data_IF_496837531110
#
_entry.id   IF_496837531110
#
_cell.length_a   1.000
_cell.length_b   1.000
_cell.length_c   1.000
_cell.angle_alpha   90.00
_cell.angle_beta   90.00
_cell.angle_gamma   90.00
#
_symmetry.space_group_name_H-M   'P 1'
#
loop_
_entity.id
_entity.type
_entity.pdbx_description
1 polymer ?
#
# COMPACT_ATOMS: atom_id res chain seq x y z
N UNK A 1 5.53 23.71 -44.94
CA UNK A 1 4.77 22.48 -44.87
C UNK A 1 4.18 22.05 -43.32
N UNK A 2 2.82 22.12 -42.71
CA UNK A 2 2.27 23.36 -42.45
C UNK A 2 1.81 22.04 -40.94
N UNK A 3 1.45 22.86 -39.80
CA UNK A 3 1.00 21.99 -38.26
C UNK A 3 -0.05 21.08 -38.31
N UNK A 4 -0.87 21.74 -39.52
CA UNK A 4 -2.15 21.15 -39.12
C UNK A 4 -2.28 18.79 -39.09
N UNK A 5 -1.27 18.40 -39.94
CA UNK A 5 -1.65 17.00 -39.97
C UNK A 5 -1.44 16.57 -38.30
N UNK A 6 -0.77 16.96 -37.55
CA UNK A 6 0.15 16.72 -36.11
C UNK A 6 -1.07 16.68 -35.52
N UNK A 7 -2.25 17.28 -35.94
CA UNK A 7 -2.98 18.02 -34.58
C UNK A 7 -4.52 16.71 -34.96
N UNK A 8 -4.71 16.91 -36.38
CA UNK A 8 -5.92 15.59 -36.84
C UNK A 8 -5.70 14.31 -36.44
N UNK A 9 -3.98 13.97 -36.57
CA UNK A 9 -3.68 12.67 -36.28
C UNK A 9 -3.76 12.13 -34.72
N UNK A 10 -4.01 12.81 -33.69
CA UNK A 10 -3.64 13.02 -32.47
C UNK A 10 -5.02 13.01 -32.01
N UNK A 11 -6.44 13.59 -32.71
CA UNK A 11 -7.58 13.40 -32.35
C UNK A 11 -8.20 12.16 -32.78
N UNK A 12 -8.37 11.62 -33.68
CA UNK A 12 -8.57 9.97 -34.40
C UNK A 12 -7.86 8.72 -32.94
N UNK A 13 -6.65 8.99 -33.07
CA UNK A 13 -5.96 8.34 -32.10
C UNK A 13 -6.55 8.39 -30.56
N UNK A 14 -6.72 9.31 -30.35
CA UNK A 14 -7.59 9.78 -29.00
C UNK A 14 -9.25 9.42 -28.87
N UNK A 15 -9.87 9.25 -29.89
CA UNK A 15 -11.30 8.92 -29.91
C UNK A 15 -11.37 7.09 -30.34
N UNK A 16 -10.22 6.43 -30.45
CA UNK A 16 -9.92 5.45 -30.57
C UNK A 16 -9.47 4.67 -28.67
N UNK A 17 -8.78 5.30 -28.40
CA UNK A 17 -8.15 5.05 -26.79
C UNK A 17 -9.43 5.30 -25.80
N UNK A 18 -10.28 6.49 -26.07
CA UNK A 18 -11.25 6.65 -25.44
C UNK A 18 -11.99 5.45 -25.49
N UNK A 19 -12.71 5.07 -26.55
CA UNK A 19 -13.35 4.19 -26.99
C UNK A 19 -13.09 3.11 -26.05
N UNK A 20 -11.57 2.05 -26.29
CA UNK A 20 -11.07 1.19 -25.36
C UNK A 20 -10.42 1.07 -23.91
N UNK A 21 -10.73 2.16 -23.04
CA UNK A 21 -11.16 2.59 -21.65
C UNK A 21 -12.20 2.71 -21.16
N UNK A 22 -12.97 3.37 -22.78
CA UNK A 22 -14.61 3.16 -22.07
C UNK A 22 -15.40 1.48 -22.03
N UNK A 23 -14.71 0.96 -23.20
CA UNK A 23 -15.26 -0.51 -23.36
C UNK A 23 -15.13 -1.35 -22.50
N UNK A 24 -13.30 -1.09 -21.84
CA UNK A 24 -12.92 -1.98 -20.59
C UNK A 24 -13.70 -1.36 -19.70
N UNK A 25 -13.96 -0.58 -19.03
CA UNK A 25 -14.54 0.02 -17.96
C UNK A 25 -16.78 0.31 -17.88
N UNK A 26 -16.78 -0.04 -18.91
CA UNK A 26 -18.46 -0.05 -19.79
C UNK A 26 -18.72 -1.29 -19.44
N UNK A 27 -17.73 -2.71 -20.28
CA UNK A 27 -17.96 -4.05 -20.14
C UNK A 27 -18.17 -4.17 -18.79
N UNK A 28 -16.76 -3.71 -17.52
CA UNK A 28 -17.29 -4.03 -16.06
C UNK A 28 -18.56 -3.59 -15.75
N UNK A 29 -19.40 -2.89 -16.50
CA UNK A 29 -20.78 -2.05 -15.59
C UNK A 29 -21.48 -3.03 -16.21
N UNK A 30 -21.67 -3.80 -17.18
CA UNK A 30 -22.82 -4.64 -17.38
C UNK A 30 -22.74 -6.24 -17.33
N UNK A 31 -21.96 -6.82 -16.83
CA UNK A 31 -22.32 -8.22 -16.39
C UNK A 31 -22.19 -8.44 -14.84
N UNK A 32 -24.20 -8.35 -14.50
CA UNK A 32 -23.90 -7.92 -12.86
C UNK A 32 -24.32 -9.76 -12.97
N UNK A 33 -24.30 -10.55 -11.74
CA UNK A 33 -24.86 -10.15 -10.74
C UNK A 33 -23.91 -9.45 -9.62
N UNK A 34 -23.97 -8.34 -9.37
CA UNK A 34 -23.31 -7.45 -8.34
C UNK A 34 -25.04 -7.34 -7.43
N UNK A 35 -25.42 -7.84 -6.23
CA UNK A 35 -26.36 -8.14 -5.79
C UNK A 35 -25.52 -9.05 -3.92
N UNK A 36 -24.16 -9.29 -4.42
CA UNK A 36 -24.06 -10.35 -3.26
C UNK A 36 -22.40 -9.92 -2.57
N UNK A 37 -21.29 -8.89 -2.65
CA UNK A 37 -20.85 -8.78 -2.34
C UNK A 37 -20.64 -7.40 -2.36
N UNK A 38 -21.01 -6.43 -2.14
CA UNK A 38 -21.04 -4.91 -2.59
C UNK A 38 -21.75 -4.31 -1.57
N UNK A 39 -22.43 -4.08 -0.35
CA UNK A 39 -22.89 -3.41 0.38
C UNK A 39 -21.76 -2.64 0.83
N UNK A 40 -22.12 -1.00 0.78
CA UNK A 40 -21.56 -0.34 1.17
C UNK A 40 -20.03 0.19 0.69
N UNK A 41 -20.51 1.35 -0.08
CA UNK A 41 -19.28 2.60 -0.82
C UNK A 41 -18.03 2.51 -0.89
N UNK A 42 -17.16 1.20 -0.51
CA UNK A 42 -15.42 1.29 -0.53
C UNK A 42 -15.29 0.32 -2.05
N UNK A 43 -15.94 0.20 -2.73
CA UNK A 43 -16.05 -0.62 -4.22
C UNK A 43 -15.72 0.59 -5.06
N UNK A 44 -16.02 1.53 -4.80
CA UNK A 44 -15.98 3.25 -5.76
C UNK A 44 -15.06 4.44 -5.19
N UNK A 45 -13.44 3.81 -4.79
CA UNK A 45 -12.19 4.28 -4.91
C UNK A 45 -12.01 4.47 -6.38
N UNK A 46 -12.76 5.31 -7.15
CA UNK A 46 -12.05 6.08 -8.54
C UNK A 46 -11.04 6.36 -7.91
N UNK A 47 -9.94 6.75 -9.04
CA UNK A 47 -8.53 7.17 -8.53
C UNK A 47 -8.80 8.47 -7.95
N UNK A 48 -8.36 8.94 -6.96
CA UNK A 48 -8.47 9.89 -5.82
C UNK A 48 -8.10 11.15 -6.92
N UNK A 49 -8.81 12.45 -6.62
CA UNK A 49 -8.71 13.32 -7.84
C UNK A 49 -7.38 13.60 -8.31
N UNK A 50 -6.98 13.61 -9.32
CA UNK A 50 -5.72 14.22 -9.84
C UNK A 50 -4.77 13.49 -10.73
N UNK A 51 -4.88 11.72 -10.07
CA UNK A 51 -4.03 10.65 -10.59
C UNK A 51 -4.71 10.74 -11.91
N UNK A 52 -4.41 10.65 -13.28
CA UNK A 52 -4.83 10.71 -14.36
C UNK A 52 -4.00 9.14 -15.42
N UNK A 53 -4.23 7.75 -14.80
CA UNK A 53 -3.48 6.35 -15.08
C UNK A 53 -3.23 6.86 -16.90
N UNK A 54 -3.76 7.41 -17.35
CA UNK A 54 -3.76 7.68 -19.04
C UNK A 54 -2.83 8.50 -19.48
N UNK A 55 -1.97 9.04 -18.72
CA UNK A 55 -0.84 9.58 -19.18
C UNK A 55 0.03 8.84 -18.58
N UNK A 56 0.13 7.90 -17.62
CA UNK A 56 1.43 6.73 -17.49
C UNK A 56 1.32 6.14 -18.60
N UNK A 57 0.16 5.53 -19.19
CA UNK A 57 0.53 4.93 -19.88
C UNK A 57 0.96 5.20 -21.40
N UNK A 58 0.77 6.57 -21.30
CA UNK A 58 1.19 6.83 -22.99
C UNK A 58 2.74 7.41 -23.30
N UNK A 59 3.64 7.54 -22.26
CA UNK A 59 5.23 7.98 -22.88
C UNK A 59 5.86 6.92 -22.40
N UNK A 60 6.51 5.70 -22.66
CA UNK A 60 7.97 5.61 -22.92
C UNK A 60 7.46 4.24 -23.71
N UNK A 61 8.38 3.56 -24.61
CA UNK A 61 8.63 2.04 -25.02
C UNK A 61 8.93 1.05 -23.93
N UNK A 62 8.40 -0.10 -23.54
CA UNK A 62 8.81 -1.43 -23.01
C UNK A 62 10.39 -1.50 -22.62
N UNK A 63 11.34 -1.11 -23.79
CA UNK A 63 12.25 -1.26 -22.96
C UNK A 63 13.35 0.04 -22.01
N UNK A 64 12.47 1.53 -21.78
CA UNK A 64 12.96 2.24 -21.59
C UNK A 64 12.76 2.20 -20.02
N UNK A 65 11.87 1.55 -19.13
CA UNK A 65 11.47 1.24 -17.96
C UNK A 65 11.99 0.14 -17.05
N UNK A 66 12.58 -1.02 -17.80
CA UNK A 66 12.87 -2.29 -17.61
C UNK A 66 14.67 -2.09 -17.42
N UNK A 67 15.24 -1.24 -18.34
CA UNK A 67 16.35 -0.22 -18.27
C UNK A 67 16.70 0.33 -17.63
N UNK A 68 15.85 0.86 -16.78
CA UNK A 68 16.00 2.24 -15.62
C UNK A 68 16.05 1.29 -14.26
N UNK A 69 15.30 0.32 -14.32
CA UNK A 69 14.91 -0.30 -13.31
C UNK A 69 16.04 -1.99 -13.11
N UNK A 70 16.68 -2.18 -13.88
CA UNK A 70 17.58 -3.24 -14.11
C UNK A 70 18.53 -3.82 -13.17
N UNK A 71 18.73 -2.92 -11.98
CA UNK A 71 19.18 -3.48 -10.56
C UNK A 71 18.14 -3.80 -9.22
N UNK A 72 16.56 -3.83 -10.40
CA UNK A 72 15.77 -4.25 -9.07
C UNK A 72 15.14 -5.59 -9.54
N UNK A 73 15.74 -6.01 -8.19
CA UNK A 73 15.22 -7.45 -7.88
C UNK A 73 14.57 -7.39 -6.77
N UNK A 74 13.50 -6.83 -6.04
CA UNK A 74 12.95 -7.03 -5.02
C UNK A 74 11.37 -6.30 -4.88
N UNK A 75 10.43 -7.29 -4.72
CA UNK A 75 8.99 -6.10 -5.01
C UNK A 75 8.47 -6.50 -3.59
N UNK A 76 8.37 -5.26 -2.90
CA UNK A 76 7.28 -4.93 -1.46
C UNK A 76 6.46 -4.74 -1.90
N UNK A 77 5.11 -4.79 -0.92
CA UNK A 77 4.10 -4.62 -0.97
C UNK A 77 3.59 -5.06 0.95
N UNK A 78 2.72 -3.77 1.21
CA UNK A 78 2.48 -3.94 2.94
C UNK A 78 1.25 -4.62 2.40
N UNK A 79 0.91 -5.15 3.92
CA UNK A 79 -0.67 -6.27 4.09
C UNK A 79 -0.89 -5.56 5.40
N UNK A 80 -1.94 -5.95 6.08
CA UNK A 80 -2.59 -5.50 7.57
C UNK A 80 -3.61 -4.62 8.22
N UNK A 81 -3.62 -3.37 8.55
CA UNK A 81 -4.53 -2.90 9.41
C UNK A 81 -4.37 -1.89 8.85
N UNK A 82 -5.82 -0.59 9.27
CA UNK A 82 -6.09 0.55 9.11
C UNK A 82 -5.40 1.53 10.01
N UNK A 83 -4.22 2.72 9.97
CA UNK A 83 -4.02 3.11 11.07
C UNK A 83 -2.47 2.69 12.09
N UNK A 84 -1.70 1.59 11.41
CA UNK A 84 -0.64 0.89 12.02
C UNK A 84 0.57 1.72 11.51
N UNK A 85 1.05 2.38 11.11
CA UNK A 85 2.06 3.45 10.87
C UNK A 85 2.66 2.87 9.67
N UNK A 86 2.08 2.04 8.77
CA UNK A 86 2.63 1.62 7.35
C UNK A 86 3.12 2.79 6.51
N UNK A 87 2.26 4.50 6.53
CA UNK A 87 2.88 5.69 5.93
C UNK A 87 4.07 6.22 6.07
N UNK A 88 4.38 5.82 7.85
CA UNK A 88 5.39 6.75 7.93
C UNK A 88 6.46 5.31 7.92
N UNK A 89 6.53 4.19 8.12
CA UNK A 89 7.49 3.24 7.29
C UNK A 89 7.90 3.12 6.59
N UNK A 90 6.70 3.45 5.22
CA UNK A 90 7.42 3.52 4.30
C UNK A 90 8.00 5.08 3.48
N UNK A 91 7.37 5.85 4.17
CA UNK A 91 8.07 7.09 4.30
C UNK A 91 9.74 7.26 4.52
N UNK A 92 9.75 6.93 5.64
CA UNK A 92 11.10 6.23 6.03
C UNK A 92 12.19 5.67 4.86
N UNK A 93 11.58 4.63 4.87
CA UNK A 93 12.40 3.84 3.77
C UNK A 93 12.14 4.55 2.24
N UNK A 94 11.62 4.79 1.94
CA UNK A 94 11.75 5.87 0.34
C UNK A 94 12.25 7.05 0.44
N UNK A 95 13.65 7.33 1.94
CA UNK A 95 15.02 8.23 2.08
C UNK A 95 16.22 7.46 1.80
N UNK A 96 15.91 6.12 1.50
CA UNK A 96 17.06 5.34 1.10
C UNK A 96 17.61 5.42 -0.34
N UNK A 97 19.11 5.39 -0.52
CA UNK A 97 19.02 5.45 -2.31
C UNK A 97 18.32 4.47 -3.19
N UNK A 98 18.04 3.43 -2.83
CA UNK A 98 17.76 2.00 -3.74
C UNK A 98 16.45 1.46 -3.43
N UNK A 99 15.41 2.66 -3.16
CA UNK A 99 13.91 2.20 -2.40
C UNK A 99 13.10 3.05 -3.16
N UNK A 100 12.56 2.34 -3.75
CA UNK A 100 10.90 3.02 -4.29
C UNK A 100 9.58 2.27 -3.73
N UNK A 101 9.02 3.06 -2.76
CA UNK A 101 7.57 2.41 -2.32
C UNK A 101 6.69 3.88 -2.95
N UNK A 102 5.66 3.52 -3.69
CA UNK A 102 4.39 4.60 -4.20
C UNK A 102 3.39 4.83 -2.91
N UNK A 103 3.14 5.79 -3.07
CA UNK A 103 2.09 5.76 -1.86
C UNK A 103 0.69 5.84 -2.17
N UNK A 104 0.26 4.63 -1.76
CA UNK A 104 -1.37 4.72 -2.45
C UNK A 104 -1.51 4.29 -3.76
N UNK A 105 -0.95 3.70 -4.59
CA UNK A 105 -1.13 2.96 -5.91
C UNK A 105 -2.43 2.02 -6.37
N UNK A 106 -2.29 1.33 -5.38
CA UNK A 106 -3.35 0.13 -5.09
C UNK A 106 -2.83 -0.43 -6.65
N UNK A 107 -1.23 -1.40 -5.97
CA UNK A 107 -0.90 -2.26 -7.09
C UNK A 107 -1.56 -3.20 -7.43
N UNK A 108 -2.39 -4.08 -7.12
CA UNK A 108 -3.13 -5.03 -7.14
C UNK A 108 -4.20 -5.09 -7.94
N UNK A 109 -4.71 -3.76 -7.91
CA UNK A 109 -5.67 -3.66 -9.28
C UNK A 109 -5.19 -3.44 -10.56
N UNK A 110 -4.55 -2.92 -10.58
CA UNK A 110 -3.71 -3.14 -12.06
C UNK A 110 -3.03 -3.90 -12.89
N UNK A 111 -2.85 -5.40 -11.69
CA UNK A 111 -2.03 -6.04 -11.58
C UNK A 111 -3.54 -7.31 -12.50
N UNK A 112 -4.39 -6.85 -11.41
CA UNK A 112 -5.87 -7.91 -11.95
C UNK A 112 -6.50 -7.17 -13.62
N UNK A 113 -5.74 -6.16 -13.78
CA UNK A 113 -6.10 -6.03 -15.16
C UNK A 113 -5.27 -6.26 -16.31
N UNK A 114 -4.52 -7.24 -15.38
CA UNK A 114 -3.07 -7.59 -16.26
C UNK A 114 -2.65 -6.94 -17.02
N UNK A 115 -2.09 -5.53 -16.43
CA UNK A 115 -1.05 -4.17 -17.38
C UNK A 115 0.39 -4.93 -17.04
N UNK A 116 1.39 -4.55 -18.10
CA UNK A 116 2.45 -5.07 -18.32
C UNK A 116 3.41 -4.73 -17.20
N UNK A 117 4.02 -5.53 -17.22
CA UNK A 117 5.33 -5.20 -15.96
C UNK A 117 5.81 -3.79 -16.24
N UNK A 118 6.40 -3.74 -17.35
CA UNK A 118 7.28 -2.31 -17.59
C UNK A 118 6.19 -0.87 -17.15
N UNK A 119 4.40 -1.44 -17.33
CA UNK A 119 3.83 -0.41 -17.14
C UNK A 119 3.60 -0.55 -15.48
N UNK A 120 3.48 -1.59 -14.90
CA UNK A 120 3.27 -1.40 -13.33
C UNK A 120 4.15 -0.50 -12.89
N UNK A 121 5.43 -1.36 -13.09
CA UNK A 121 6.73 -0.19 -12.28
C UNK A 121 6.43 1.05 -13.03
N UNK A 122 6.27 1.78 -13.98
CA UNK A 122 5.80 2.96 -13.96
C UNK A 122 4.39 3.95 -13.40
N UNK A 123 3.90 3.14 -13.28
CA UNK A 123 2.51 3.52 -12.58
C UNK A 123 3.44 3.88 -11.13
N UNK A 124 4.18 2.75 -10.49
CA UNK A 124 4.56 3.41 -8.91
C UNK A 124 5.50 4.46 -9.34
N UNK A 125 6.59 4.85 -10.18
CA UNK A 125 7.12 5.99 -10.42
C UNK A 125 6.16 7.26 -10.83
N UNK A 126 5.56 7.57 -11.50
CA UNK A 126 4.37 8.53 -11.84
C UNK A 126 3.45 8.21 -10.32
N UNK A 127 3.05 7.84 -9.34
CA UNK A 127 2.69 7.85 -8.30
C UNK A 127 3.48 8.28 -7.15
N UNK A 128 4.71 8.09 -6.96
CA UNK A 128 5.41 8.74 -6.38
C UNK A 128 5.68 10.52 -6.44
N UNK A 129 6.16 10.70 -8.07
CA UNK A 129 6.15 11.56 -8.57
C UNK A 129 4.53 12.92 -8.16
N UNK A 130 3.48 12.18 -8.50
CA UNK A 130 2.55 12.75 -7.56
C UNK A 130 2.23 13.47 -5.85
N UNK A 131 3.03 12.37 -5.36
CA UNK A 131 3.35 12.34 -4.24
C UNK A 131 3.89 14.01 -3.64
N UNK A 132 4.88 13.28 -4.40
CA UNK A 132 6.16 14.48 -4.32
C UNK A 132 5.49 16.09 -5.06
N UNK A 133 4.66 15.91 -5.61
CA UNK A 133 4.02 17.48 -6.04
C UNK A 133 2.89 18.20 -4.90
N UNK A 134 2.71 16.88 -3.89
CA UNK A 134 1.59 17.06 -3.31
C UNK A 134 2.74 17.49 -1.65
N UNK A 135 3.74 17.63 -1.79
CA UNK A 135 4.93 17.61 -0.93
C UNK A 135 4.94 16.57 0.40
N UNK A 136 4.34 15.55 -0.07
CA UNK A 136 4.88 14.42 0.32
C UNK A 136 3.65 14.06 1.38
N UNK A 137 2.70 15.05 1.92
CA UNK A 137 0.89 15.19 2.52
C UNK A 137 0.64 14.48 2.27
N UNK A 138 -0.06 13.75 3.65
CA UNK A 138 -0.99 13.04 3.38
C UNK A 138 -1.83 13.25 4.91
N UNK A 139 -3.36 13.65 4.43
CA UNK A 139 -4.25 14.15 5.73
C UNK A 139 -3.63 15.28 6.06
N UNK A 140 -3.35 15.10 7.45
CA UNK A 140 -2.73 16.66 8.16
C UNK A 140 -1.22 16.17 8.64
N UNK A 141 -0.36 14.89 8.20
CA UNK A 141 0.81 14.90 7.98
C UNK A 141 1.90 14.90 6.93
N UNK A 142 2.64 15.40 7.44
CA UNK A 142 4.11 15.70 6.35
C UNK A 142 4.69 14.29 6.38
N UNK A 143 4.98 13.71 5.33
CA UNK A 143 5.90 12.59 4.88
C UNK A 143 6.83 12.63 4.45
N UNK A 144 7.78 14.05 4.48
CA UNK A 144 9.16 14.61 3.78
C UNK A 144 9.70 14.06 4.68
N UNK A 145 10.32 13.11 4.23
CA UNK A 145 11.97 12.77 5.14
C UNK A 145 12.98 13.24 4.58
N UNK A 146 14.23 13.51 5.17
CA UNK A 146 15.26 14.62 5.24
C UNK A 146 16.38 14.31 3.90
N UNK A 147 16.19 12.80 3.70
CA UNK A 147 16.83 12.80 1.98
C UNK A 147 15.20 11.65 1.49
N UNK A 148 15.56 12.48 0.39
CA UNK A 148 14.04 12.46 -0.82
C UNK A 148 14.43 12.87 -2.50
N UNK A 149 15.17 11.58 -2.78
CA UNK A 149 15.17 11.52 -4.48
C UNK A 149 15.87 10.11 -4.11
N UNK A 150 14.88 8.85 -4.60
CA UNK A 150 15.68 7.54 -4.97
C UNK A 150 16.23 7.96 -6.40
N UNK A 151 17.32 7.21 -6.57
CA UNK A 151 18.17 6.73 -7.70
C UNK A 151 17.79 5.73 -8.58
N UNK A 152 16.69 6.08 -10.16
CA UNK A 152 16.07 5.13 -10.56
C UNK A 152 17.20 3.96 -11.08
N UNK A 153 18.62 4.31 -11.41
CA UNK A 153 18.77 3.17 -11.79
C UNK A 153 19.94 2.55 -10.64
N UNK A 154 19.96 2.74 -9.40
CA UNK A 154 20.72 1.92 -8.28
C UNK A 154 19.03 1.62 -7.50
N UNK A 155 17.74 1.71 -8.04
CA UNK A 155 16.99 1.22 -7.04
C UNK A 155 16.85 -0.58 -7.33
N UNK A 156 17.03 -0.85 -5.84
CA UNK A 156 16.79 -2.49 -5.82
C UNK A 156 15.42 -3.05 -5.46
N UNK A 157 14.85 -1.98 -4.73
CA UNK A 157 13.04 -2.29 -4.17
C UNK A 157 12.44 -1.45 -4.71
N UNK A 158 11.30 -2.20 -4.99
CA UNK A 158 10.60 -1.39 -5.61
C UNK A 158 9.18 -1.84 -5.03
N UNK A 159 8.24 -0.86 -5.24
CA UNK A 159 6.59 -1.22 -4.06
C UNK A 159 5.50 -0.27 -3.94
N UNK A 160 4.81 -1.05 -3.17
CA UNK A 160 3.30 -0.03 -3.25
C UNK A 160 2.62 -0.23 -1.87
N UNK A 161 2.49 0.74 -0.89
CA UNK A 161 2.08 0.67 0.21
C UNK A 161 0.45 1.63 0.26
N UNK A 162 -0.35 0.29 0.13
CA UNK A 162 -1.64 0.34 0.55
C UNK A 162 -2.51 -0.74 0.97
N UNK A 163 -2.03 -1.03 2.39
CA UNK A 163 -2.08 -2.12 3.65
C UNK A 163 -3.30 -2.78 3.72
N UNK A 164 -4.29 -2.20 3.93
CA UNK A 164 -5.62 -2.16 4.35
C UNK A 164 -6.53 -3.30 2.95
N UNK A 165 -6.10 -2.14 2.29
CA UNK A 165 -6.72 -2.38 0.35
C UNK A 165 -6.22 -3.71 -0.04
N UNK A 166 -4.80 -3.75 0.28
CA UNK A 166 -3.75 -4.69 -0.49
C UNK A 166 -4.65 -6.26 0.27
N UNK A 167 -4.78 -6.51 1.59
CA UNK A 167 -5.14 -7.19 2.61
C UNK A 167 -6.90 -7.30 1.88
N UNK A 168 -7.43 -6.57 1.53
CA UNK A 168 -8.96 -6.70 1.26
C UNK A 168 -8.53 -7.31 -0.47
N UNK A 169 -8.05 -7.03 -1.31
CA UNK A 169 -7.91 -7.66 -2.69
C UNK A 169 -7.69 -9.14 -2.78
N UNK A 170 -6.65 -9.52 -1.95
CA UNK A 170 -5.98 -10.32 -2.02
C UNK A 170 -6.70 -11.54 -1.03
N UNK A 171 -7.82 -11.11 0.00
CA UNK A 171 -9.29 -11.91 0.65
C UNK A 171 -9.88 -12.17 -0.23
N UNK A 172 -9.79 -11.21 -1.06
CA UNK A 172 -11.37 -11.68 -2.30
C UNK A 172 -10.63 -12.45 -3.49
N UNK A 173 -9.30 -11.91 -3.96
CA UNK A 173 -8.52 -12.89 -4.84
C UNK A 173 -7.32 -12.94 -4.87
N UNK A 174 -7.36 -14.22 -4.30
CA UNK A 174 -6.09 -14.93 -3.83
C UNK A 174 -5.12 -15.13 -4.91
N UNK A 175 -5.35 -15.46 -6.28
CA UNK A 175 -4.83 -15.83 -7.36
C UNK A 175 -3.84 -14.89 -7.79
N UNK A 176 -4.26 -13.44 -7.46
CA UNK A 176 -3.04 -12.28 -7.84
C UNK A 176 -1.95 -12.15 -7.28
N UNK A 177 -1.53 -13.18 -6.16
CA UNK A 177 -0.42 -13.23 -5.65
C UNK A 177 0.06 -14.52 -6.51
N UNK A 178 -0.54 -15.60 -6.85
CA UNK A 178 0.37 -16.15 -8.12
C UNK A 178 0.38 -15.51 -9.40
N UNK A 179 -0.68 -14.35 -9.73
CA UNK A 179 0.10 -13.88 -11.12
C UNK A 179 1.14 -12.65 -10.67
N UNK A 180 1.01 -12.32 -9.50
CA UNK A 180 2.53 -11.18 -9.21
C UNK A 180 3.37 -12.28 -9.31
N UNK A 181 4.14 -13.23 -9.16
CA UNK A 181 4.57 -14.54 -9.21
C UNK A 181 5.42 -14.61 -10.81
N UNK A 182 4.11 -14.88 -11.57
CA UNK A 182 4.17 -14.82 -13.02
C UNK A 182 4.38 -14.10 -13.55
N UNK A 183 4.68 -12.69 -12.97
CA UNK A 183 4.73 -11.50 -14.03
C UNK A 183 5.64 -10.72 -14.22
N UNK A 184 6.65 -11.00 -12.43
CA UNK A 184 7.61 -10.51 -11.73
C UNK A 184 8.40 -11.38 -11.81
N UNK A 185 10.43 -11.39 -12.06
CA UNK A 185 11.03 -12.01 -11.71
C UNK A 185 11.57 -11.55 -10.72
N UNK A 186 10.79 -11.10 -9.54
CA UNK A 186 11.12 -10.40 -8.03
C UNK A 186 11.10 -11.01 -6.99
N UNK A 187 12.20 -10.85 -5.88
CA UNK A 187 11.91 -11.36 -4.64
C UNK A 187 10.43 -10.73 -4.14
N UNK A 188 9.50 -11.50 -3.64
CA UNK A 188 8.47 -10.68 -3.20
C UNK A 188 8.55 -10.66 -1.72
N UNK A 189 8.68 -9.59 -0.76
CA UNK A 189 8.70 -9.19 0.76
C UNK A 189 8.01 -8.49 1.01
N UNK A 190 6.58 -9.34 1.83
CA UNK A 190 5.43 -8.45 2.26
C UNK A 190 5.65 -8.05 3.63
N UNK A 191 5.69 -6.77 3.83
CA UNK A 191 5.43 -6.17 4.98
C UNK A 191 4.17 -5.77 5.69
N UNK A 192 3.76 -6.95 7.13
CA UNK A 192 3.02 -6.59 7.77
C UNK A 192 3.53 -5.73 8.94
N UNK A 193 2.27 -4.71 8.84
CA UNK A 193 2.53 -3.60 10.22
C UNK A 193 1.50 -3.87 11.25
N UNK A 194 1.41 -4.22 12.22
CA UNK A 194 0.36 -4.26 13.23
C UNK A 194 0.69 -2.97 14.45
N UNK A 195 -0.30 -3.01 15.03
CA UNK A 195 -0.43 -2.14 16.30
C UNK A 195 -1.57 -2.37 16.82
N UNK A 196 -1.86 -2.25 17.87
CA UNK A 196 -2.90 -2.49 18.93
C UNK A 196 -4.34 -2.37 18.87
N UNK A 197 -5.14 -3.66 18.27
CA UNK A 197 -6.59 -3.71 17.29
C UNK A 197 -7.27 -2.62 17.84
N UNK A 198 -7.79 -1.92 19.47
CA UNK A 198 -8.48 -0.94 19.97
C UNK A 198 -7.70 0.20 19.20
N UNK A 199 -6.90 0.76 19.03
CA UNK A 199 -6.26 2.06 18.78
C UNK A 199 -6.49 1.76 16.97
N UNK A 200 -6.74 0.64 16.41
CA UNK A 200 -6.67 1.03 14.80
C UNK A 200 -8.20 1.72 14.59
N UNK A 201 -8.53 0.78 16.00
CA UNK A 201 -10.51 0.47 15.05
C UNK A 201 -10.57 1.79 15.86
N UNK A 202 -10.30 2.41 17.41
CA UNK A 202 -10.97 3.55 18.16
C UNK A 202 -10.43 4.96 16.82
N UNK A 203 -9.15 4.66 16.22
CA UNK A 203 -8.94 5.70 15.08
C UNK A 203 -9.75 5.82 13.63
N UNK A 204 -9.87 4.34 13.44
CA UNK A 204 -10.81 4.17 12.19
C UNK A 204 -12.51 4.92 12.16
N UNK A 205 -13.26 4.04 13.52
CA UNK A 205 -14.21 4.97 13.82
C UNK A 205 -14.10 6.25 14.38
N UNK A 206 -13.64 6.92 14.52
CA UNK A 206 -13.45 8.36 14.67
C UNK A 206 -12.96 9.10 13.38
N UNK A 207 -12.76 8.44 12.44
CA UNK A 207 -12.31 8.77 10.96
C UNK A 207 -13.22 8.56 9.90
N UNK A 208 -14.22 7.64 10.51
CA UNK A 208 -15.35 7.01 9.20
C UNK A 208 -16.90 7.17 9.80
N UNK A 209 -17.57 7.35 8.78
CA UNK A 209 -19.22 7.56 9.29
C UNK A 209 -19.96 6.58 10.38
N UNK A 210 -18.51 4.58 10.28
CA UNK A 210 -18.95 3.83 10.48
C UNK A 210 -19.40 3.44 12.13
N UNK A 211 -20.13 2.55 12.29
CA UNK A 211 -20.32 2.39 13.83
C UNK A 211 -18.90 1.60 14.56
N UNK A 212 -19.15 1.48 15.92
CA UNK A 212 -17.76 0.83 16.42
C UNK A 212 -17.97 -0.84 16.26
N UNK A 213 -19.23 -1.12 16.53
CA UNK A 213 -19.51 -2.53 15.81
C UNK A 213 -19.19 -3.33 14.61
N UNK A 214 -19.18 -2.44 13.79
CA UNK A 214 -19.23 -2.09 12.02
C UNK A 214 -17.35 -2.26 12.06
N UNK A 215 -16.83 -1.26 13.22
CA UNK A 215 -15.55 -1.17 12.70
C UNK A 215 -14.73 -1.71 13.27
N UNK A 216 -14.92 -3.06 14.60
CA UNK A 216 -14.68 -4.36 14.42
C UNK A 216 -14.66 -5.61 13.67
N UNK A 217 -16.15 -5.73 13.07
CA UNK A 217 -15.83 -7.04 12.32
C UNK A 217 -15.55 -6.59 10.68
N UNK A 218 -15.20 -4.76 10.89
CA UNK A 218 -14.08 -4.89 9.14
C UNK A 218 -12.76 -5.27 10.04
N UNK A 219 -12.35 -4.75 10.54
CA UNK A 219 -11.15 -5.39 11.39
C UNK A 219 -10.86 -6.82 11.71
N UNK A 220 -11.87 -7.56 12.00
CA UNK A 220 -11.78 -9.26 12.14
C UNK A 220 -12.10 -9.27 10.64
N UNK A 221 -12.46 -8.74 9.43
CA UNK A 221 -12.01 -9.38 7.96
C UNK A 221 -10.67 -9.15 7.59
N UNK A 222 -9.92 -8.19 7.95
CA UNK A 222 -8.53 -7.33 8.31
C UNK A 222 -7.74 -8.51 8.12
N UNK A 223 -8.12 -9.07 9.76
CA UNK A 223 -7.76 -9.92 10.70
C UNK A 223 -7.46 -11.37 10.07
N UNK A 224 -8.74 -11.94 9.14
CA UNK A 224 -8.78 -13.06 8.27
C UNK A 224 -7.96 -12.79 6.77
N UNK A 225 -7.80 -11.77 6.28
CA UNK A 225 -7.47 -11.47 4.69
C UNK A 225 -5.73 -11.57 5.03
N UNK A 226 -5.14 -11.12 6.40
CA UNK A 226 -4.16 -10.87 6.54
C UNK A 226 -3.40 -12.34 6.64
N UNK A 227 -4.15 -13.71 7.44
CA UNK A 227 -3.94 -14.86 7.66
C UNK A 227 -4.37 -15.36 6.85
N UNK A 228 -4.62 -15.58 6.02
CA UNK A 228 -4.98 -15.96 4.41
C UNK A 228 -3.74 -15.65 3.58
N UNK A 229 -3.20 -14.43 3.47
CA UNK A 229 -2.38 -13.84 2.55
C UNK A 229 -0.75 -14.58 2.78
N UNK A 230 -1.17 -14.24 4.41
CA UNK A 230 0.50 -15.08 5.32
C UNK A 230 0.35 -16.70 4.78
N UNK A 231 -0.33 -17.13 4.82
CA UNK A 231 -0.53 -18.66 4.56
C UNK A 231 -0.09 -18.97 3.09
N UNK A 232 -0.59 -18.17 2.15
CA UNK A 232 0.37 -18.26 0.44
C UNK A 232 2.03 -17.51 0.48
N UNK A 233 2.31 -17.10 1.66
CA UNK A 233 3.76 -16.59 1.78
C UNK A 233 4.77 -17.92 2.22
N UNK A 234 6.09 -17.77 1.48
CA UNK A 234 7.01 -18.36 2.56
C UNK A 234 7.78 -18.06 3.65
N UNK A 235 8.24 -18.20 4.68
CA UNK A 235 8.68 -17.84 5.99
C UNK A 235 9.39 -16.46 5.43
N UNK A 236 9.98 -16.41 4.74
CA UNK A 236 11.46 -15.43 4.16
C UNK A 236 10.67 -14.24 3.55
N UNK A 237 9.29 -15.02 2.70
CA UNK A 237 8.63 -13.58 2.20
C UNK A 237 7.78 -12.82 3.36
N UNK A 238 7.72 -12.88 4.62
CA UNK A 238 7.10 -12.45 5.17
C UNK A 238 7.88 -10.99 6.41
N UNK A 239 7.21 -10.51 6.90
CA UNK A 239 8.09 -9.31 8.01
C UNK A 239 7.14 -8.98 8.71
N UNK A 240 6.81 -9.10 9.93
CA UNK A 240 5.92 -8.77 10.87
C UNK A 240 6.65 -7.58 11.76
N UNK A 241 5.82 -6.17 11.69
CA UNK A 241 6.30 -4.95 12.16
C UNK A 241 5.33 -4.86 13.35
N UNK A 242 5.74 -4.64 14.42
CA UNK A 242 4.55 -3.85 15.79
C UNK A 242 4.99 -2.59 16.04
N UNK A 243 3.97 -1.72 15.75
CA UNK A 243 3.87 0.29 15.46
C UNK A 243 4.92 0.36 16.58
N UNK A 244 4.15 -0.06 18.16
CA UNK A 244 4.93 0.07 19.32
C UNK A 244 6.34 -0.14 18.91
N UNK A 245 6.79 -1.13 18.74
CA UNK A 245 8.73 -1.29 18.49
C UNK A 245 9.18 -0.31 17.64
N UNK A 246 8.29 0.14 16.81
CA UNK A 246 8.52 0.91 15.70
C UNK A 246 8.62 2.49 15.93
N UNK A 247 7.56 2.48 17.30
CA UNK A 247 7.73 4.00 17.65
C UNK A 247 9.01 4.19 18.82
N UNK A 248 9.13 2.92 19.70
CA UNK A 248 10.24 3.50 21.31
C UNK A 248 11.32 2.75 20.25
N UNK A 249 11.72 1.70 19.14
CA UNK A 249 12.87 1.36 18.93
C UNK A 249 13.38 1.40 17.10
N UNK A 250 12.63 2.52 17.12
CA UNK A 250 12.91 2.72 15.65
C UNK A 250 14.08 2.12 14.69
N UNK A 251 15.20 2.81 15.23
CA UNK A 251 16.71 2.21 14.41
C UNK A 251 16.66 1.12 13.86
N UNK A 252 16.17 0.01 15.61
CA UNK A 252 16.35 -1.57 15.20
C UNK A 252 15.64 -1.72 14.47
N UNK A 253 14.01 -1.07 14.60
CA UNK A 253 12.97 -1.84 13.13
C UNK A 253 13.77 -1.63 11.92
N UNK A 254 13.96 -0.27 11.74
CA UNK A 254 14.21 -0.06 10.36
C UNK A 254 15.59 -0.73 9.94
N UNK A 255 16.81 -0.72 10.41
CA UNK A 255 17.62 -1.94 10.07
C UNK A 255 17.12 -3.31 10.24
N UNK A 256 16.31 -3.97 11.05
CA UNK A 256 15.36 -5.36 10.75
C UNK A 256 14.51 -5.58 9.00
N UNK A 257 13.96 -4.34 8.70
CA UNK A 257 13.54 -4.24 7.51
C UNK A 257 14.46 -4.01 6.50
N UNK A 258 16.06 -3.26 6.67
CA UNK A 258 16.63 -2.98 5.69
C UNK A 258 17.69 -4.16 5.34
N UNK A 259 17.33 -5.10 6.33
CA UNK A 259 18.68 -7.02 6.20
C UNK A 259 17.40 -7.42 5.53
N UNK A 260 15.89 -7.33 6.21
CA UNK A 260 15.22 -8.27 4.89
C UNK A 260 14.93 -8.17 3.92
N UNK A 261 14.90 -6.90 3.28
CA UNK A 261 15.34 -6.42 2.27
C UNK A 261 16.28 -6.37 1.44
N UNK A 262 17.52 -6.89 1.77
CA UNK A 262 18.48 -7.05 1.64
C UNK A 262 19.52 -5.85 0.86
N UNK A 263 18.74 -4.47 1.80
CA UNK A 263 19.13 -2.94 1.31
C UNK A 263 21.07 -2.88 1.74
N UNK A 264 21.35 -2.15 1.26
CA UNK A 264 22.83 -1.80 1.69
C UNK A 264 22.94 -1.05 3.07
N UNK A 265 24.00 -1.13 4.09
CA UNK A 265 24.00 -0.19 4.89
C UNK A 265 24.03 0.93 4.59
N UNK A 266 23.03 2.13 5.22
CA UNK A 266 23.03 3.13 5.35
C UNK A 266 23.69 4.09 6.60
N UNK A 267 24.32 3.70 7.44
CA UNK A 267 24.79 4.66 8.62
C UNK A 267 24.26 6.04 8.91
N UNK A 268 24.66 7.03 7.73
CA UNK A 268 24.31 8.42 7.97
C UNK A 268 22.89 8.08 7.82
N UNK A 269 21.82 7.72 7.35
CA UNK A 269 20.65 8.10 7.22
C UNK A 269 19.96 7.46 7.80
N UNK A 270 20.22 6.36 8.68
CA UNK A 270 19.77 5.49 9.97
C UNK A 270 19.03 6.30 10.61
N UNK A 271 19.49 7.03 11.19
CA UNK A 271 19.43 7.99 12.59
C UNK A 271 17.92 8.76 12.34
N UNK A 272 18.30 9.05 11.10
CA UNK A 272 17.82 10.95 10.26
C UNK A 272 16.43 9.87 9.76
N UNK A 273 16.04 8.46 9.39
CA UNK A 273 15.07 7.69 9.24
C UNK A 273 14.68 7.48 10.19
N UNK A 274 15.17 6.85 11.76
CA UNK A 274 14.52 6.94 12.80
C UNK A 274 14.19 7.49 13.40
N UNK A 275 14.59 9.20 13.43
CA UNK A 275 14.07 10.51 14.07
C UNK A 275 12.85 10.72 13.39
N UNK A 276 12.47 10.11 12.48
CA UNK A 276 11.07 10.53 11.19
C UNK A 276 9.86 10.10 12.12
N UNK A 277 10.08 9.24 12.61
CA UNK A 277 9.44 8.25 13.05
C UNK A 277 8.89 8.87 14.41
N UNK A 278 7.75 9.06 14.97
CA UNK A 278 7.31 9.85 15.96
C UNK A 278 6.36 8.70 16.68
N UNK A 279 6.14 8.46 18.38
CA UNK A 279 5.37 8.08 19.05
C UNK A 279 3.72 9.18 18.91
N UNK A 280 2.69 8.05 19.09
CA UNK A 280 1.20 8.53 19.15
C UNK A 280 1.76 9.52 20.18
N UNK A 281 0.40 10.86 20.35
CA UNK A 281 0.79 11.39 21.43
C UNK A 281 -0.21 10.64 22.44
N UNK A 282 -1.13 9.84 22.13
CA UNK A 282 -1.89 9.18 23.14
C UNK A 282 -2.37 7.72 22.52
N UNK A 283 -3.08 7.45 23.12
CA UNK A 283 -3.48 5.92 23.03
C UNK A 283 -4.86 6.38 22.39
N UNK A 284 -5.34 5.96 21.33
CA UNK A 284 -6.61 6.15 20.49
C UNK A 284 -7.43 5.88 21.23
N UNK A 285 -7.75 4.46 21.97
CA UNK A 285 -8.72 3.38 22.39
C UNK A 285 -8.95 4.60 23.69
N UNK A 286 -8.78 5.24 24.60
CA UNK A 286 -9.25 6.01 25.72
C UNK A 286 -10.03 7.51 25.14
N UNK A 287 -10.19 7.26 23.85
CA UNK A 287 -10.98 8.67 23.63
C UNK A 287 -12.22 8.23 22.76
N UNK A 288 -13.34 7.12 23.08
CA UNK A 288 -14.12 5.94 22.97
C UNK A 288 -14.57 6.01 24.43
N UNK A 289 -15.88 5.62 24.20
CA UNK A 289 -16.58 4.81 24.69
C UNK A 289 -16.67 3.36 24.16
N UNK A 290 -16.43 2.54 25.28
CA UNK A 290 -16.45 0.97 24.96
C UNK A 290 -17.31 0.15 25.71
N UNK A 291 -17.90 -0.33 25.37
CA UNK A 291 -18.90 -1.51 26.25
C UNK A 291 -18.06 -3.05 26.11
N UNK A 292 -18.13 -3.49 27.16
CA UNK A 292 -17.68 -5.06 27.45
C UNK A 292 -18.00 -6.05 26.43
N UNK A 293 -19.00 -6.21 25.76
CA UNK A 293 -18.95 -7.19 24.65
C UNK A 293 -17.87 -6.48 23.46
N UNK A 294 -17.91 -5.28 23.17
CA UNK A 294 -17.36 -4.48 22.58
C UNK A 294 -15.39 -4.59 22.50
N UNK A 295 -15.39 -4.63 23.73
CA UNK A 295 -13.96 -4.74 24.26
C UNK A 295 -13.59 -6.79 24.08
N UNK A 296 -14.45 -7.43 24.59
CA UNK A 296 -14.72 -8.85 24.69
C UNK A 296 -14.41 -8.86 23.27
N UNK A 297 -15.23 -8.68 22.21
CA UNK A 297 -15.25 -8.64 20.59
C UNK A 297 -14.09 -8.84 19.97
N UNK A 298 -13.01 -7.69 20.56
CA UNK A 298 -11.55 -7.46 20.21
C UNK A 298 -10.91 -8.53 20.57
N UNK A 299 -10.93 -8.56 22.09
CA UNK A 299 -10.20 -9.85 22.54
C UNK A 299 -10.21 -11.31 22.35
N UNK A 300 -11.16 -11.61 21.59
CA UNK A 300 -11.48 -12.47 20.68
C UNK A 300 -10.68 -12.54 19.17
N UNK A 301 -10.75 -11.13 18.39
CA UNK A 301 -10.14 -11.02 17.55
C UNK A 301 -8.39 -11.20 17.72
N UNK A 302 -8.02 -11.03 18.91
CA UNK A 302 -6.89 -11.04 19.27
C UNK A 302 -5.68 -12.50 19.59
N UNK A 303 -7.08 -13.40 20.57
CA UNK A 303 -6.62 -14.45 20.35
C UNK A 303 -6.85 -15.51 19.64
N UNK A 304 -7.38 -15.35 18.29
CA UNK A 304 -7.61 -16.02 16.89
C UNK A 304 -6.76 -15.47 16.13
N UNK A 305 -5.66 -15.09 16.39
CA UNK A 305 -4.58 -14.37 14.91
C UNK A 305 -3.20 -13.64 15.76
N UNK A 306 -2.56 -14.91 15.94
CA UNK A 306 -1.08 -14.78 16.26
C UNK A 306 -0.44 -13.67 16.17
N UNK A 307 -0.74 -12.87 14.76
CA UNK A 307 0.48 -11.72 14.61
C UNK A 307 -0.14 -10.58 15.67
N UNK A 308 -1.41 -10.69 16.38
CA UNK A 308 -1.92 -9.99 17.65
C UNK A 308 -1.52 -10.35 18.34
N UNK A 309 -0.67 -11.09 18.87
CA UNK A 309 -0.42 -11.79 20.19
C UNK A 309 0.64 -10.52 21.24
N UNK A 310 -0.10 -10.35 22.48
CA UNK A 310 0.30 -9.59 23.27
C UNK A 310 -0.09 -8.17 23.74
N UNK A 311 -1.10 -7.84 22.70
CA UNK A 311 -2.33 -6.70 22.78
C UNK A 311 -2.94 -7.04 23.62
N UNK A 312 -3.18 -5.76 24.43
CA UNK A 312 -4.60 -6.17 24.92
C UNK A 312 -5.60 -4.53 25.35
N UNK A 313 -6.56 -4.23 25.70
CA UNK A 313 -7.06 -3.36 26.08
C UNK A 313 -6.06 -2.27 27.13
N UNK A 314 -5.40 -2.77 28.08
CA UNK A 314 -4.65 -1.92 29.04
C UNK A 314 -3.10 -2.29 28.73
N UNK A 315 -2.46 -2.66 27.51
CA UNK A 315 -1.31 -2.58 26.83
C UNK A 315 -0.99 -1.06 26.83
N UNK A 316 0.58 -0.24 26.86
CA UNK A 316 1.33 0.63 26.59
C UNK A 316 0.85 0.72 25.45
#
# INVERSE_FOLDING_TARGET
MTTQTYQQRGESVYRSARRVARRVVLAWYRTKPAKALYSSKAALVLPRRGFHPARAYRSTSKKNAQQRFGQTHTFTFFIGYWRSGHTALAAAMNGHPNVLIAHELDFFRWLALNVSPGHLLRLIVERDRWFEKRDRSWETYSYRVPRGTYEACATQVVGDKMAAITTQRLLGRPELLTQLRSKFDFRIRVINVVRNPFDNIATAHRKSDMSLDETIDRYRQLSTGVRQVTNQLQTSELITIRHDELTTSAESELKRVWEYLCLPRDDEYLPKAAAFIKPPSRRARDGIAWSDDQIQAVHSIIQEFDHLDGYHFNSE
#
